data_IF_981680011790
#
_entry.id   IF_981680011790
#
_cell.length_a   1.000
_cell.length_b   1.000
_cell.length_c   1.000
_cell.angle_alpha   90.00
_cell.angle_beta   90.00
_cell.angle_gamma   90.00
#
_symmetry.space_group_name_H-M   'P 1'
#
loop_
_entity.id
_entity.type
_entity.pdbx_description
1 polymer ?
#
# COMPACT_ATOMS: atom_id res chain seq x y z
N UNK A 1 -11.79 -20.34 -3.46
CA UNK A 1 -12.32 -20.86 -2.54
C UNK A 1 -11.61 -20.65 -1.07
N UNK A 2 -12.04 -19.72 0.03
CA UNK A 2 -11.33 -20.17 1.39
C UNK A 2 -11.23 -21.73 1.47
N UNK A 3 -10.16 -22.17 2.00
CA UNK A 3 -9.50 -23.16 3.01
C UNK A 3 -9.44 -23.18 4.44
N UNK A 4 -9.96 -24.25 5.23
CA UNK A 4 -9.40 -24.20 6.61
C UNK A 4 -8.04 -25.02 6.57
N UNK A 5 -7.17 -23.97 7.07
CA UNK A 5 -5.37 -24.56 7.65
C UNK A 5 -5.45 -24.07 8.70
N UNK A 6 -4.78 -25.29 9.67
CA UNK A 6 -4.60 -24.97 11.43
C UNK A 6 -5.81 -24.46 12.26
N UNK A 7 -6.93 -24.39 12.16
CA UNK A 7 -8.01 -23.65 12.33
C UNK A 7 -8.65 -22.92 12.10
N UNK A 8 -7.99 -21.90 11.29
CA UNK A 8 -8.28 -20.64 10.50
C UNK A 8 -8.70 -20.97 9.17
N UNK A 9 -9.80 -19.95 8.86
CA UNK A 9 -10.09 -19.82 7.18
C UNK A 9 -9.32 -19.04 6.64
N UNK A 10 -8.59 -19.49 5.16
CA UNK A 10 -7.90 -18.86 4.69
C UNK A 10 -8.14 -18.40 3.49
N UNK A 11 -8.44 -17.23 2.98
CA UNK A 11 -8.98 -16.78 1.62
C UNK A 11 -8.12 -16.22 0.53
N UNK A 12 -6.07 -16.12 1.21
CA UNK A 12 -5.38 -15.74 0.60
C UNK A 12 -4.16 -15.82 1.23
N UNK A 13 -3.04 -16.59 0.07
CA UNK A 13 -2.06 -16.97 0.39
C UNK A 13 -0.84 -16.26 -0.19
N UNK A 14 0.26 -16.14 -0.03
CA UNK A 14 1.20 -14.92 -0.80
C UNK A 14 2.14 -16.04 -1.98
N UNK A 15 2.33 -15.46 -3.04
CA UNK A 15 2.84 -15.64 -4.24
C UNK A 15 4.14 -14.94 -4.29
N UNK A 16 4.75 -14.36 -2.98
CA UNK A 16 5.81 -14.15 -2.69
C UNK A 16 6.38 -13.09 -4.01
N UNK A 17 6.74 -13.06 -4.93
CA UNK A 17 7.30 -12.28 -5.94
C UNK A 17 6.91 -12.97 -7.47
N UNK A 18 7.27 -12.56 -8.52
CA UNK A 18 8.14 -12.88 -10.06
C UNK A 18 8.49 -14.37 -10.07
N UNK A 19 9.30 -14.19 -9.70
CA UNK A 19 10.06 -15.55 -9.99
C UNK A 19 9.64 -16.78 -9.49
N UNK A 20 8.96 -16.60 -8.18
CA UNK A 20 8.55 -17.78 -7.15
C UNK A 20 7.19 -17.56 -8.39
N UNK A 21 6.31 -17.16 -8.49
CA UNK A 21 5.24 -17.20 -9.35
C UNK A 21 5.83 -18.34 -10.84
N UNK A 22 6.27 -17.70 -11.80
CA UNK A 22 7.32 -18.57 -12.51
C UNK A 22 7.71 -19.44 -12.45
N UNK A 23 8.39 -19.79 -11.30
CA UNK A 23 8.87 -21.08 -10.98
C UNK A 23 7.86 -22.24 -10.71
N UNK A 24 6.14 -21.57 -9.82
CA UNK A 24 5.48 -22.35 -9.79
C UNK A 24 4.37 -22.54 -11.00
N UNK A 25 4.70 -21.97 -11.87
CA UNK A 25 3.96 -21.74 -13.39
C UNK A 25 2.85 -21.80 -12.68
N UNK A 26 2.60 -20.67 -11.98
CA UNK A 26 1.10 -20.63 -11.68
C UNK A 26 0.29 -19.81 -12.64
N UNK A 27 -0.91 -20.27 -12.69
CA UNK A 27 -2.20 -19.87 -13.89
C UNK A 27 -3.43 -18.98 -13.29
N UNK A 28 -4.19 -18.32 -13.42
CA UNK A 28 -5.52 -17.83 -13.12
C UNK A 28 -6.35 -19.38 -12.80
N UNK A 29 -6.92 -19.68 -12.16
CA UNK A 29 -8.09 -20.86 -12.29
C UNK A 29 -7.22 -22.00 -11.62
N UNK A 30 -5.74 -21.98 -11.19
CA UNK A 30 -5.66 -23.54 -10.57
C UNK A 30 -6.06 -23.70 -9.41
N UNK A 31 -5.81 -24.80 -8.89
CA UNK A 31 -6.27 -25.68 -7.76
C UNK A 31 -4.97 -25.90 -7.05
N UNK A 32 -4.49 -24.78 -6.43
CA UNK A 32 -3.20 -24.89 -5.31
C UNK A 32 -2.97 -25.53 -3.87
N UNK A 33 -1.87 -26.04 -3.86
CA UNK A 33 -1.94 -26.26 -2.41
C UNK A 33 -1.16 -25.03 -1.64
N UNK A 34 -1.54 -25.17 0.06
CA UNK A 34 -1.45 -24.16 0.45
C UNK A 34 -0.71 -24.56 1.66
N UNK A 35 0.11 -23.64 2.60
CA UNK A 35 0.13 -23.80 3.71
C UNK A 35 0.58 -22.63 4.99
N UNK A 36 0.86 -22.69 5.74
CA UNK A 36 1.63 -21.61 6.85
C UNK A 36 3.08 -21.87 6.57
N UNK A 37 3.79 -20.92 6.48
CA UNK A 37 5.16 -20.48 6.53
C UNK A 37 5.25 -19.67 7.79
N UNK A 38 6.11 -19.98 8.48
CA UNK A 38 6.43 -19.99 10.05
C UNK A 38 4.94 -20.27 10.96
N UNK A 39 4.16 -21.07 10.36
CA UNK A 39 2.90 -20.85 11.18
C UNK A 39 1.67 -20.04 11.22
N UNK A 40 2.43 -18.52 10.14
CA UNK A 40 1.94 -17.54 10.52
C UNK A 40 0.77 -17.10 9.29
N UNK A 41 1.97 -17.03 8.06
CA UNK A 41 1.50 -16.72 6.86
C UNK A 41 1.40 -18.16 5.68
N UNK A 42 0.00 -17.72 5.23
CA UNK A 42 -0.08 -18.57 4.76
C UNK A 42 0.44 -18.69 2.65
N UNK A 43 0.94 -19.73 2.64
CA UNK A 43 1.75 -19.89 0.96
C UNK A 43 1.17 -20.51 0.20
N UNK A 44 1.23 -19.91 -1.15
CA UNK A 44 1.12 -21.34 -2.32
C UNK A 44 2.54 -21.93 -2.10
N UNK A 45 2.29 -23.31 -1.99
CA UNK A 45 3.77 -24.38 -2.26
C UNK A 45 4.08 -25.01 -3.30
N UNK A 46 2.88 -24.95 -4.46
CA UNK A 46 2.55 -25.70 -5.76
C UNK A 46 1.15 -25.64 -6.36
N UNK A 47 1.42 -25.25 -7.42
CA UNK A 47 0.50 -25.36 -8.13
C UNK A 47 0.08 -27.07 -8.43
N UNK A 48 -1.37 -27.81 -8.52
CA UNK A 48 -1.60 -28.67 -8.30
C UNK A 48 -2.04 -29.45 -9.67
N UNK A 49 -3.18 -28.29 -10.14
CA UNK A 49 -3.44 -28.46 -11.81
C UNK A 49 -3.62 -27.47 -12.13
N UNK A 50 -4.23 -27.37 -13.66
CA UNK A 50 -4.27 -25.89 -14.59
C UNK A 50 -5.59 -26.51 -15.20
N UNK A 51 -6.24 -25.23 -15.45
CA UNK A 51 -7.35 -25.25 -16.22
C UNK A 51 -6.78 -25.91 -17.73
N UNK A 52 -7.67 -26.40 -18.75
CA UNK A 52 -6.87 -26.91 -20.35
C UNK A 52 -6.62 -25.55 -20.40
N UNK A 53 -7.26 -24.29 -21.21
CA UNK A 53 -6.35 -23.30 -21.70
C UNK A 53 -6.22 -21.89 -20.63
N UNK A 54 -5.76 -22.57 -19.41
CA UNK A 54 -5.05 -21.74 -18.51
C UNK A 54 -3.41 -21.23 -19.06
N UNK A 55 -3.02 -19.98 -19.36
CA UNK A 55 -2.04 -19.54 -19.65
C UNK A 55 -0.90 -19.06 -18.50
N UNK A 56 0.18 -19.43 -18.40
CA UNK A 56 1.00 -18.70 -17.00
C UNK A 56 0.72 -16.99 -16.79
N UNK A 57 0.77 -16.94 -15.81
CA UNK A 57 0.14 -15.79 -15.07
C UNK A 57 1.53 -15.12 -14.87
N UNK A 58 1.39 -13.85 -15.83
CA UNK A 58 2.74 -12.97 -15.96
C UNK A 58 2.37 -11.51 -15.20
N UNK A 59 3.57 -11.07 -14.36
CA UNK A 59 3.13 -10.16 -13.68
C UNK A 59 3.10 -8.32 -14.38
N UNK A 60 1.95 -7.23 -14.16
CA UNK A 60 2.50 -6.50 -15.21
C UNK A 60 3.86 -5.60 -15.32
N UNK A 61 4.34 -5.70 -16.91
CA UNK A 61 6.05 -4.73 -16.47
C UNK A 61 5.56 -3.60 -16.91
N UNK A 62 4.32 -2.81 -16.73
CA UNK A 62 4.29 -1.37 -16.40
C UNK A 62 3.24 -1.04 -14.69
N UNK A 63 3.47 0.08 -14.28
CA UNK A 63 2.51 0.27 -13.57
C UNK A 63 1.24 0.68 -13.66
N UNK A 64 0.46 0.24 -13.18
CA UNK A 64 -1.12 -0.24 -13.53
C UNK A 64 -1.53 1.03 -12.93
N UNK A 65 -1.18 2.45 -12.30
CA UNK A 65 -1.85 3.35 -12.19
C UNK A 65 -1.09 4.67 -12.62
N UNK A 66 0.45 4.44 -13.32
CA UNK A 66 0.96 5.62 -14.13
C UNK A 66 1.25 5.42 -15.17
N UNK A 67 1.20 3.90 -15.45
CA UNK A 67 1.63 3.58 -17.06
C UNK A 67 3.34 3.22 -17.09
N UNK A 68 3.93 3.97 -15.98
CA UNK A 68 5.47 4.25 -16.10
C UNK A 68 5.95 2.55 -16.22
N UNK A 69 6.87 2.28 -17.06
CA UNK A 69 8.05 0.83 -16.89
C UNK A 69 8.18 0.76 -15.84
N UNK A 70 8.14 -0.25 -14.69
CA UNK A 70 8.18 -0.92 -13.06
C UNK A 70 9.87 -1.73 -13.71
N UNK A 71 10.63 -1.15 -12.63
CA UNK A 71 12.23 -1.27 -12.21
C UNK A 71 11.96 -2.58 -11.25
N UNK A 72 13.20 -2.91 -11.17
CA UNK A 72 13.17 -4.65 -10.54
C UNK A 72 15.08 -3.79 -10.37
N UNK A 73 15.22 -3.39 -8.80
CA UNK A 73 16.59 -3.17 -8.44
C UNK A 73 17.23 -4.69 -8.32
N UNK A 74 18.60 -4.77 -8.59
CA UNK A 74 19.26 -5.64 -8.67
C UNK A 74 19.56 -6.49 -7.57
N UNK A 75 19.12 -5.55 -6.19
CA UNK A 75 19.47 -6.87 -5.07
C UNK A 75 17.78 -6.90 -4.34
N UNK A 76 16.89 -6.25 -5.27
CA UNK A 76 15.31 -7.03 -4.79
C UNK A 76 14.82 -8.06 -5.82
N UNK A 77 14.21 -8.42 -5.10
CA UNK A 77 12.87 -9.54 -6.29
C UNK A 77 11.98 -8.77 -6.63
N UNK A 78 11.45 -7.50 -5.89
CA UNK A 78 10.01 -6.73 -5.79
C UNK A 78 10.09 -5.97 -7.06
N UNK A 79 9.19 -6.22 -8.30
CA UNK A 79 9.51 -4.75 -9.38
C UNK A 79 8.26 -3.37 -8.55
N UNK A 80 9.06 -2.59 -9.16
CA UNK A 80 8.30 -1.20 -8.16
C UNK A 80 8.32 0.07 -9.27
N UNK A 81 7.20 0.50 -8.71
CA UNK A 81 7.36 2.41 -10.21
C UNK A 81 8.58 3.04 -9.75
N UNK A 82 9.20 3.54 -10.91
CA UNK A 82 10.64 4.37 -10.26
C UNK A 82 9.84 6.08 -10.58
N UNK A 83 9.16 5.93 -10.80
CA UNK A 83 7.88 7.53 -11.60
C UNK A 83 7.79 7.97 -9.60
N UNK A 84 8.31 9.10 -9.63
CA UNK A 84 7.91 10.40 -8.15
C UNK A 84 7.12 10.72 -7.80
N UNK A 85 6.44 11.09 -9.20
CA UNK A 85 5.22 11.81 -9.54
C UNK A 85 4.09 10.82 -9.41
N UNK A 86 4.36 9.22 -9.15
CA UNK A 86 3.11 8.22 -9.33
C UNK A 86 1.81 8.85 -8.11
N UNK A 87 0.51 9.06 -8.01
CA UNK A 87 -0.17 9.28 -7.02
C UNK A 87 -0.42 7.88 -6.07
N UNK A 88 -0.10 6.54 -6.37
CA UNK A 88 0.20 5.66 -5.56
C UNK A 88 1.56 5.43 -4.95
N UNK A 89 2.68 5.77 -5.56
CA UNK A 89 3.69 6.19 -4.39
C UNK A 89 3.47 7.70 -3.86
N UNK A 90 2.43 8.48 -4.08
CA UNK A 90 2.45 9.60 -3.59
C UNK A 90 1.93 9.43 -2.26
N UNK A 91 0.57 8.13 -2.54
CA UNK A 91 -0.13 7.75 -1.45
C UNK A 91 0.16 7.10 -0.46
N UNK A 92 1.03 6.07 -0.42
CA UNK A 92 2.10 5.63 0.48
C UNK A 92 3.31 6.18 0.96
N UNK A 93 4.09 7.26 0.58
CA UNK A 93 4.71 7.96 1.41
C UNK A 93 4.01 9.02 1.97
N UNK A 94 2.56 9.43 1.85
CA UNK A 94 1.81 10.01 2.43
C UNK A 94 1.37 9.29 3.93
N UNK A 95 1.02 8.43 3.63
CA UNK A 95 0.80 7.30 4.97
C UNK A 95 1.54 6.87 6.07
N UNK A 96 2.64 6.47 5.40
CA UNK A 96 4.19 6.51 6.25
C UNK A 96 4.64 7.71 6.45
N UNK A 97 4.67 8.90 6.28
CA UNK A 97 4.94 10.15 6.89
C UNK A 97 4.00 10.12 8.30
N UNK A 98 2.71 10.09 7.91
CA UNK A 98 1.81 10.16 8.88
C UNK A 98 1.70 9.22 9.55
N UNK A 99 2.58 7.80 9.79
CA UNK A 99 2.31 7.11 10.85
C UNK A 99 2.62 7.08 12.00
N UNK A 100 2.50 6.40 13.00
CA UNK A 100 2.30 6.67 14.79
C UNK A 100 4.41 6.45 14.70
N UNK A 101 5.04 6.36 13.55
CA UNK A 101 6.89 5.78 13.83
C UNK A 101 7.26 7.19 13.35
N UNK A 102 7.02 7.71 12.33
CA UNK A 102 7.21 9.07 12.04
C UNK A 102 6.25 10.01 12.61
N UNK A 103 5.49 10.80 11.84
CA UNK A 103 5.06 12.11 12.25
C UNK A 103 4.01 11.95 13.59
N UNK A 104 3.23 11.03 13.27
CA UNK A 104 2.26 10.48 14.25
C UNK A 104 1.08 11.35 14.37
N UNK A 105 0.76 11.89 13.02
CA UNK A 105 -0.63 12.80 12.49
C UNK A 105 -1.84 11.83 12.35
N UNK A 106 -2.42 11.51 13.84
CA UNK A 106 -4.00 10.84 14.19
C UNK A 106 -4.94 11.66 13.23
N UNK A 107 -5.66 10.97 13.03
CA UNK A 107 -6.72 11.24 12.00
C UNK A 107 -6.52 11.11 10.77
N UNK A 108 -5.33 11.05 10.05
CA UNK A 108 -4.77 10.71 8.59
C UNK A 108 -4.19 9.52 8.28
N UNK A 109 -5.60 8.68 8.29
CA UNK A 109 -5.13 7.27 7.40
C UNK A 109 -5.33 7.46 6.00
N UNK A 110 -4.79 6.02 5.65
CA UNK A 110 -4.75 5.82 3.91
C UNK A 110 -6.44 6.49 3.31
N UNK A 111 -6.89 6.21 3.95
CA UNK A 111 -8.81 6.42 3.32
C UNK A 111 -8.82 8.31 3.45
N UNK A 112 -8.30 8.64 4.27
CA UNK A 112 -8.25 10.22 4.59
C UNK A 112 -7.20 10.99 3.79
N UNK A 113 -6.06 10.49 3.71
CA UNK A 113 -5.01 10.86 2.38
C UNK A 113 -5.44 10.39 1.24
N UNK A 114 -6.04 9.35 0.80
CA UNK A 114 -6.48 8.95 -0.70
C UNK A 114 -8.07 10.01 -1.04
N UNK A 115 -8.67 10.20 -0.26
CA UNK A 115 -9.86 11.49 -0.02
C UNK A 115 -9.05 12.49 -0.20
N UNK A 116 -7.96 12.87 0.04
CA UNK A 116 -7.68 14.46 0.14
C UNK A 116 -6.75 14.35 -1.26
N UNK A 117 -6.37 13.47 -1.63
CA UNK A 117 -5.54 13.42 -2.66
C UNK A 117 -6.61 13.32 -3.80
N UNK A 118 -7.34 12.61 -4.00
CA UNK A 118 -8.50 12.91 -5.28
C UNK A 118 -9.09 13.77 -5.05
N UNK A 119 -9.31 14.85 -4.08
CA UNK A 119 -9.91 16.29 -3.92
C UNK A 119 -8.55 17.11 -4.47
N UNK A 120 -7.69 16.73 -4.85
CA UNK A 120 -6.33 17.79 -5.19
C UNK A 120 -5.74 18.62 -4.39
N UNK A 121 -6.28 18.24 -3.03
CA UNK A 121 -5.17 18.92 -1.31
C UNK A 121 -4.05 18.60 -1.60
N UNK A 122 -3.94 17.31 -2.12
CA UNK A 122 -2.14 16.50 -1.34
C UNK A 122 -1.70 16.49 -2.71
N UNK A 123 -0.47 17.00 -3.20
CA UNK A 123 0.72 16.64 -4.32
C UNK A 123 1.67 16.52 -3.66
N UNK A 124 2.09 16.93 -2.35
CA UNK A 124 3.05 16.79 -1.74
C UNK A 124 3.01 16.25 -0.24
N UNK A 125 3.60 16.40 0.81
CA UNK A 125 4.35 16.52 2.33
C UNK A 125 3.65 17.51 2.47
N UNK A 126 4.15 18.51 1.78
CA UNK A 126 4.17 20.13 2.67
C UNK A 126 2.78 20.64 2.35
N UNK A 127 2.09 20.10 1.84
CA UNK A 127 0.44 20.43 1.33
C UNK A 127 0.07 20.11 2.96
N UNK A 128 0.26 18.63 3.30
CA UNK A 128 -0.84 18.81 4.87
C UNK A 128 -0.56 20.27 5.80
N UNK A 129 0.49 20.54 5.69
CA UNK A 129 0.70 21.60 6.04
C UNK A 129 0.02 23.36 6.08
N UNK A 130 -0.58 23.35 4.58
CA UNK A 130 -1.57 24.08 4.31
C UNK A 130 -2.88 23.71 4.02
N UNK A 131 -3.13 22.63 4.53
CA UNK A 131 -4.76 22.27 4.76
C UNK A 131 -5.58 23.31 5.48
N UNK A 132 -6.95 23.65 5.55
CA UNK A 132 -7.72 24.41 5.76
C UNK A 132 -8.27 23.90 6.23
N UNK A 133 -9.70 23.99 7.33
CA UNK A 133 -11.03 23.29 7.68
C UNK A 133 -11.68 23.43 6.89
N UNK A 134 -12.04 24.57 5.70
CA UNK A 134 -12.86 24.26 4.83
C UNK A 134 -12.56 23.53 3.54
N UNK A 135 -11.52 23.20 3.24
CA UNK A 135 -11.13 22.22 2.58
C UNK A 135 -11.32 20.42 3.44
N UNK A 136 -11.42 20.20 4.26
CA UNK A 136 -11.62 19.07 4.99
C UNK A 136 -12.89 18.93 5.03
N UNK A 137 -14.17 20.00 5.50
CA UNK A 137 -15.57 19.90 5.55
C UNK A 137 -16.32 19.85 4.33
N UNK A 138 -15.16 20.24 2.77
CA UNK A 138 -16.16 19.70 1.71
C UNK A 138 -15.77 18.63 1.04
N UNK A 139 -15.16 17.09 2.24
CA UNK A 139 -15.24 16.18 1.99
C UNK A 139 -16.22 14.90 2.79
N UNK A 140 -17.09 14.46 2.56
CA UNK A 140 -17.75 13.89 3.27
C UNK A 140 -17.56 12.58 4.52
N UNK A 141 -16.36 12.92 4.52
CA UNK A 141 -15.40 11.70 5.56
C UNK A 141 -15.02 13.07 6.96
N UNK A 142 -15.26 14.27 6.37
CA UNK A 142 -15.09 14.98 7.82
C UNK A 142 -16.28 16.16 8.35
N UNK A 143 -16.55 15.32 9.53
CA UNK A 143 -17.60 16.39 10.13
C UNK A 143 -16.51 17.30 11.29
N UNK A 144 -16.97 18.99 11.45
CA UNK A 144 -16.36 19.65 11.94
C UNK A 144 -15.34 18.88 12.89
N UNK A 145 -15.73 18.54 13.96
CA UNK A 145 -14.90 17.79 15.16
C UNK A 145 -13.56 16.98 14.63
N UNK A 146 -14.07 16.03 13.43
CA UNK A 146 -12.57 15.31 12.65
C UNK A 146 -11.59 16.17 11.98
N UNK A 147 -12.37 17.28 11.35
CA UNK A 147 -11.82 18.01 10.45
C UNK A 147 -10.57 19.41 11.42
N UNK A 148 -10.64 19.78 13.11
CA UNK A 148 -10.49 20.32 13.92
C UNK A 148 -9.54 19.26 14.55
N UNK A 149 -9.67 18.06 15.07
CA UNK A 149 -8.75 17.16 15.16
C UNK A 149 -8.11 16.96 14.33
N UNK A 150 -7.95 16.66 13.47
CA UNK A 150 -6.80 16.18 12.45
C UNK A 150 -6.17 17.72 12.18
N UNK A 151 -6.21 18.74 11.93
CA UNK A 151 -5.97 20.10 11.99
C UNK A 151 -4.51 20.57 13.22
N UNK A 152 -5.25 20.19 14.13
CA UNK A 152 -4.54 19.73 15.90
C UNK A 152 -3.81 19.06 15.39
N UNK A 153 -3.99 17.71 15.11
CA UNK A 153 -2.91 16.92 15.23
C UNK A 153 -1.68 17.20 13.66
N UNK A 154 -1.86 17.66 12.87
CA UNK A 154 -1.00 18.62 12.02
C UNK A 154 -0.30 19.68 12.46
N UNK A 155 -0.93 20.36 13.61
CA UNK A 155 -0.04 21.46 13.94
C UNK A 155 1.30 20.74 15.02
N UNK A 156 0.37 19.40 15.95
CA UNK A 156 1.29 19.14 16.99
C UNK A 156 2.61 18.45 16.29
N UNK A 157 2.40 18.23 15.27
CA UNK A 157 3.49 17.22 14.65
C UNK A 157 4.69 18.13 13.91
N UNK A 158 4.75 18.99 14.14
CA UNK A 158 5.54 20.32 14.10
C UNK A 158 6.18 20.22 14.64
N UNK A 159 5.99 19.93 15.81
CA UNK A 159 7.07 20.20 17.11
C UNK A 159 7.74 18.35 17.45
N UNK A 160 7.29 17.50 16.34
CA UNK A 160 8.59 16.28 16.37
C UNK A 160 10.17 16.65 16.05
N UNK A 161 10.98 16.38 16.89
CA UNK A 161 12.21 15.97 16.48
C UNK A 161 12.27 15.49 15.56
N UNK A 162 13.69 16.08 14.81
CA UNK A 162 14.14 16.11 13.18
C UNK A 162 14.50 14.64 12.87
N UNK A 163 14.81 13.34 13.55
CA UNK A 163 14.99 11.87 13.58
C UNK A 163 13.75 12.01 12.88
N UNK A 164 12.37 11.83 13.47
CA UNK A 164 11.06 11.66 13.10
C UNK A 164 10.81 12.17 11.63
N UNK A 165 11.09 13.19 11.26
CA UNK A 165 11.14 14.16 10.49
C UNK A 165 11.73 13.45 9.14
N UNK A 166 13.01 12.99 9.26
CA UNK A 166 14.30 12.28 8.63
C UNK A 166 13.41 11.04 7.91
N UNK A 167 12.93 10.34 8.98
CA UNK A 167 12.05 9.25 9.02
C UNK A 167 11.20 9.16 8.07
N UNK A 168 10.30 9.86 8.58
CA UNK A 168 9.12 10.12 7.97
C UNK A 168 9.13 10.50 6.09
N UNK A 169 10.05 11.38 5.72
CA UNK A 169 10.30 11.80 4.22
C UNK A 169 11.17 10.21 3.77
N UNK A 170 11.10 9.17 4.41
CA UNK A 170 11.94 8.00 4.01
C UNK A 170 13.59 8.20 3.66
N UNK A 171 13.84 9.30 4.57
CA UNK A 171 15.42 9.02 4.35
C UNK A 171 16.28 8.40 5.39
#
# INVERSE_FOLDING_TARGET
>A
EPVRLAGTSVSRATLHNRDFIRQLDARVGDIVSVRKAGEIIPEVVRSASHLPDAVPYEMPEVCPVCGTKAVRDAEESALRCPNPDCPAQLLKRMIHFASKDAMNIEGLGAQNVLALQTAGYLHSVADLYRLTKEQLLQLDRFAEKSAENLLQAIAKSKQNPLPRLIFGLGI
#
